data_IF_287278903020
#
_entry.id   IF_287278903020
#
_cell.length_a   1.000
_cell.length_b   1.000
_cell.length_c   1.000
_cell.angle_alpha   90.00
_cell.angle_beta   90.00
_cell.angle_gamma   90.00
#
_symmetry.space_group_name_H-M   'P 1'
#
loop_
_entity.id
_entity.type
_entity.pdbx_description
1 polymer ?
#
# COMPACT_ATOMS: atom_id res chain seq x y z
N UNK A 1 17.62 -6.61 31.11
CA UNK A 1 17.03 -5.77 30.18
C UNK A 1 17.69 -6.55 28.87
N UNK A 2 17.03 -7.06 27.99
CA UNK A 2 17.45 -7.76 26.84
C UNK A 2 16.89 -7.29 25.46
N UNK A 3 18.31 -6.33 25.05
CA UNK A 3 18.03 -5.83 24.33
C UNK A 3 16.99 -6.51 22.75
N UNK A 4 16.00 -6.34 22.68
CA UNK A 4 15.51 -6.89 20.79
C UNK A 4 15.81 -7.45 20.11
N UNK A 5 17.07 -7.67 19.90
CA UNK A 5 17.56 -7.63 18.16
C UNK A 5 16.74 -7.91 17.17
N UNK A 6 16.48 -6.72 16.66
CA UNK A 6 15.00 -6.96 15.05
C UNK A 6 14.79 -5.34 14.42
N UNK A 7 15.68 -4.45 14.99
CA UNK A 7 15.17 -3.36 14.82
C UNK A 7 15.20 -2.59 13.38
N UNK A 8 14.96 -3.31 12.36
CA UNK A 8 15.10 -2.69 11.14
C UNK A 8 13.52 -2.71 10.37
N UNK A 9 12.90 -3.65 10.91
CA UNK A 9 11.81 -4.20 10.11
C UNK A 9 10.21 -3.50 11.46
N UNK A 10 10.75 -2.36 12.31
CA UNK A 10 9.73 -2.08 13.32
C UNK A 10 9.38 -0.64 12.84
N UNK A 11 8.41 0.14 13.06
CA UNK A 11 7.52 0.88 11.96
C UNK A 11 7.28 1.20 10.62
N UNK A 12 6.64 2.09 9.99
CA UNK A 12 6.30 1.92 8.49
C UNK A 12 7.13 2.43 8.15
N UNK A 13 7.21 2.43 7.07
CA UNK A 13 8.51 3.11 5.70
C UNK A 13 7.39 3.55 4.55
N UNK A 14 8.07 4.19 3.86
CA UNK A 14 7.89 4.72 2.85
C UNK A 14 9.28 4.59 1.45
N UNK A 15 8.79 4.46 0.66
CA UNK A 15 9.96 4.03 -0.73
C UNK A 15 9.63 5.33 -1.66
N UNK A 16 10.99 5.61 -2.13
CA UNK A 16 11.34 6.28 -2.83
C UNK A 16 12.06 5.39 -4.18
N UNK A 17 11.39 5.50 -5.71
CA UNK A 17 12.54 4.44 -6.33
C UNK A 17 13.08 5.73 -7.15
N UNK A 18 14.72 5.57 -6.98
CA UNK A 18 15.62 6.30 -8.28
C UNK A 18 15.92 5.89 -9.67
N UNK A 19 15.36 6.33 -10.41
CA UNK A 19 15.86 6.04 -12.10
C UNK A 19 17.11 5.79 -11.66
N UNK A 20 17.88 5.23 -12.56
CA UNK A 20 19.51 4.83 -12.83
C UNK A 20 19.62 4.53 -13.79
N UNK A 21 20.56 5.53 -14.74
CA UNK A 21 20.97 5.63 -16.36
C UNK A 21 22.02 4.32 -16.42
N UNK A 22 22.45 3.74 -17.66
CA UNK A 22 23.14 1.85 -17.84
C UNK A 22 24.79 2.47 -17.40
N UNK A 23 25.12 4.16 -17.24
CA UNK A 23 26.42 4.37 -16.84
C UNK A 23 26.89 4.15 -15.30
N UNK A 24 25.59 4.22 -14.65
CA UNK A 24 25.91 3.98 -13.75
C UNK A 24 25.18 3.12 -12.77
N UNK A 25 24.69 1.77 -13.49
CA UNK A 25 23.82 0.92 -13.12
C UNK A 25 25.23 -0.15 -13.27
N UNK A 26 26.48 -0.17 -13.89
CA UNK A 26 27.19 -1.52 -13.09
C UNK A 26 28.23 -0.66 -12.37
N UNK A 27 28.57 0.47 -12.15
CA UNK A 27 28.78 1.01 -10.49
C UNK A 27 28.33 0.37 -9.48
N UNK A 28 26.74 0.72 -9.35
CA UNK A 28 25.98 0.25 -8.87
C UNK A 28 25.46 -1.12 -8.44
N UNK A 29 26.07 -1.91 -9.31
CA UNK A 29 26.01 -3.60 -9.18
C UNK A 29 27.54 -4.52 -8.56
N UNK A 30 28.71 -3.23 -9.13
CA UNK A 30 29.71 -3.44 -8.22
C UNK A 30 29.79 -3.26 -7.09
N UNK A 31 29.42 -1.61 -6.32
CA UNK A 31 28.52 -1.37 -5.01
C UNK A 31 28.02 -2.73 -4.16
N UNK A 32 26.69 -3.40 -4.55
CA UNK A 32 25.93 -4.02 -4.34
C UNK A 32 27.50 -5.75 -4.49
N UNK A 33 28.13 -5.87 -5.06
CA UNK A 33 29.21 -6.99 -4.89
C UNK A 33 30.41 -6.84 -3.76
N UNK A 34 30.63 -5.75 -3.56
CA UNK A 34 31.68 -5.20 -2.88
C UNK A 34 31.19 -5.63 -1.04
N UNK A 35 29.80 -4.75 -1.47
CA UNK A 35 28.74 -4.76 0.43
C UNK A 35 29.06 -6.52 0.54
N UNK A 36 28.61 -7.21 -0.31
CA UNK A 36 28.18 -8.64 0.04
C UNK A 36 29.42 -8.85 0.50
N UNK A 37 30.54 -8.92 -0.29
CA UNK A 37 31.72 -9.32 -0.22
C UNK A 37 32.52 -8.75 0.90
N UNK A 38 31.60 -7.98 1.88
CA UNK A 38 32.78 -7.02 2.88
C UNK A 38 33.52 -5.71 2.14
N UNK A 39 33.84 -5.62 1.35
CA UNK A 39 34.70 -4.85 0.91
C UNK A 39 34.28 -3.23 0.45
N UNK A 40 33.00 -3.38 0.41
CA UNK A 40 32.59 -1.94 0.25
C UNK A 40 33.54 -0.68 0.38
N UNK A 41 33.53 0.27 -0.10
CA UNK A 41 34.23 1.48 -0.01
C UNK A 41 33.36 2.64 0.89
N UNK A 42 32.03 2.55 1.10
CA UNK A 42 31.03 2.93 1.81
C UNK A 42 31.73 3.02 3.64
N UNK A 43 31.74 4.00 4.18
CA UNK A 43 31.79 4.17 5.20
C UNK A 43 30.53 4.12 6.14
N UNK A 44 30.18 3.01 7.11
CA UNK A 44 29.55 2.66 7.45
C UNK A 44 28.42 1.44 6.86
N UNK A 45 29.05 0.77 5.69
CA UNK A 45 28.28 -0.04 5.31
C UNK A 45 28.30 -1.50 5.95
N UNK A 46 29.49 -1.42 6.74
CA UNK A 46 29.87 -2.93 7.01
C UNK A 46 28.93 -2.73 8.38
N UNK A 47 28.63 -1.84 9.01
CA UNK A 47 27.87 -1.46 10.18
C UNK A 47 26.02 -2.02 9.76
N UNK A 48 25.69 -2.47 8.43
CA UNK A 48 24.75 -2.78 8.17
C UNK A 48 24.83 -4.24 7.54
N UNK A 49 26.38 -4.78 7.35
CA UNK A 49 26.73 -5.89 6.64
C UNK A 49 26.27 -7.14 7.45
N UNK A 50 26.41 -6.99 8.60
CA UNK A 50 25.95 -8.13 9.96
C UNK A 50 24.84 -8.54 10.10
N UNK A 51 23.51 -8.11 10.28
CA UNK A 51 22.36 -7.68 10.09
C UNK A 51 21.74 -8.29 8.63
N UNK A 52 22.27 -7.72 7.43
CA UNK A 52 22.19 -8.33 6.15
C UNK A 52 22.54 -9.45 6.05
N UNK A 53 24.14 -10.07 6.53
CA UNK A 53 24.31 -11.66 6.43
C UNK A 53 22.97 -12.75 7.14
N UNK A 54 23.19 -12.33 8.29
CA UNK A 54 21.86 -12.45 9.48
C UNK A 54 20.38 -12.94 9.16
N UNK A 55 20.14 -11.92 8.08
CA UNK A 55 18.96 -12.54 7.66
C UNK A 55 18.69 -12.81 6.33
N UNK A 56 19.95 -12.82 5.64
CA UNK A 56 20.22 -13.83 3.85
C UNK A 56 20.42 -14.99 4.40
N UNK A 57 21.46 -15.34 5.65
CA UNK A 57 21.19 -17.11 6.25
C UNK A 57 19.35 -17.32 6.81
N UNK A 58 18.91 -16.32 7.51
CA UNK A 58 17.65 -17.05 7.33
C UNK A 58 16.75 -17.38 6.43
N UNK A 59 16.63 -16.40 5.31
CA UNK A 59 16.27 -16.48 3.98
C UNK A 59 16.59 -18.31 3.28
N UNK A 60 17.51 -18.17 3.40
CA UNK A 60 18.09 -19.33 2.99
C UNK A 60 17.30 -20.55 3.63
N UNK A 61 17.78 -20.79 5.24
CA UNK A 61 17.24 -21.54 5.89
C UNK A 61 15.56 -21.93 5.72
N UNK A 62 14.86 -20.84 5.87
CA UNK A 62 13.68 -20.71 5.53
C UNK A 62 13.00 -21.56 4.41
N UNK A 63 13.97 -21.24 3.03
CA UNK A 63 13.43 -21.80 2.02
C UNK A 63 14.21 -23.50 2.01
N UNK A 64 15.14 -24.03 2.59
CA UNK A 64 15.36 -24.67 2.12
C UNK A 64 14.42 -25.67 3.07
N UNK A 65 13.87 -25.17 4.83
CA UNK A 65 12.92 -25.98 5.03
C UNK A 65 11.41 -25.88 4.45
N UNK A 66 11.52 -25.27 3.49
CA UNK A 66 10.19 -25.53 2.48
C UNK A 66 10.34 -26.30 1.64
N UNK A 67 11.53 -27.13 1.05
CA UNK A 67 11.74 -27.62 -0.16
C UNK A 67 11.97 -26.99 -1.44
N UNK A 68 12.32 -25.90 -1.34
CA UNK A 68 12.76 -25.03 -2.62
C UNK A 68 14.20 -24.79 -2.95
N UNK A 69 14.24 -25.33 -4.34
CA UNK A 69 15.21 -25.80 -4.86
C UNK A 69 16.04 -24.67 -5.30
N UNK A 70 15.13 -23.53 -5.97
CA UNK A 70 15.76 -22.00 -6.19
C UNK A 70 16.24 -20.93 -5.59
N UNK A 71 17.68 -20.44 -5.75
CA UNK A 71 18.41 -19.64 -4.91
C UNK A 71 17.41 -18.04 -4.95
N UNK A 72 16.86 -17.73 -3.63
CA UNK A 72 16.43 -16.16 -3.60
C UNK A 72 17.59 -15.27 -3.89
N UNK A 73 16.99 -14.66 -4.74
CA UNK A 73 17.75 -13.39 -4.46
C UNK A 73 18.25 -12.49 -3.44
N UNK A 74 19.28 -12.49 -3.09
CA UNK A 74 20.05 -11.80 -1.54
C UNK A 74 18.89 -10.12 -1.38
N UNK A 75 18.84 -10.04 -0.30
CA UNK A 75 18.32 -9.14 0.13
C UNK A 75 19.70 -7.64 -0.17
N UNK A 76 18.53 -6.40 -0.45
CA UNK A 76 19.27 -5.11 -1.03
C UNK A 76 20.28 -4.87 0.28
N UNK A 77 21.45 -4.34 -0.05
CA UNK A 77 22.09 -3.46 0.57
C UNK A 77 22.33 -2.28 0.83
N UNK A 78 22.38 -1.93 2.08
CA UNK A 78 21.35 -0.78 3.15
C UNK A 78 22.73 0.14 3.45
N UNK A 79 22.70 1.77 3.07
CA UNK A 79 23.68 2.51 3.17
C UNK A 79 23.07 3.32 3.53
N UNK A 80 24.02 3.83 4.84
CA UNK A 80 23.53 5.48 5.35
C UNK A 80 23.68 6.83 3.99
N UNK A 81 22.64 7.70 4.72
CA UNK A 81 22.25 8.52 3.91
C UNK A 81 22.49 10.07 4.24
N UNK A 82 23.04 10.97 4.24
CA UNK A 82 22.63 12.18 4.24
C UNK A 82 21.89 13.04 3.44
N UNK A 83 21.24 14.35 3.91
CA UNK A 83 20.43 14.89 3.12
C UNK A 83 20.75 16.18 2.95
N UNK A 84 21.22 17.04 1.57
CA UNK A 84 21.67 18.71 1.56
C UNK A 84 19.65 19.52 1.20
N UNK A 85 19.49 19.80 2.56
CA UNK A 85 18.25 20.22 2.29
C UNK A 85 18.34 21.52 1.23
N UNK A 86 17.39 21.88 0.41
CA UNK A 86 17.12 23.11 -0.49
C UNK A 86 17.68 24.47 0.13
N UNK A 87 17.57 24.58 1.88
CA UNK A 87 17.93 25.64 2.26
C UNK A 87 20.06 25.88 2.42
N UNK A 88 20.63 24.76 2.39
CA UNK A 88 21.46 23.84 2.37
C UNK A 88 22.02 23.50 3.45
N UNK A 89 20.99 23.78 4.54
CA UNK A 89 21.65 22.58 5.27
C UNK A 89 21.79 21.46 5.55
N UNK A 90 22.50 20.78 5.78
CA UNK A 90 23.31 19.30 5.79
C UNK A 90 23.01 18.27 7.08
N UNK A 91 22.48 17.53 6.93
CA UNK A 91 22.44 16.42 7.62
C UNK A 91 24.12 15.93 8.14
N UNK A 92 24.13 14.74 9.33
CA UNK A 92 25.33 13.86 9.59
C UNK A 92 26.39 13.98 8.18
N UNK A 93 27.20 14.11 8.44
CA UNK A 93 28.48 14.91 7.73
C UNK A 93 29.20 13.75 6.66
N UNK A 94 28.92 12.62 8.15
CA UNK A 94 30.04 11.54 7.64
C UNK A 94 28.78 10.20 6.88
N UNK A 95 28.07 10.52 6.57
CA UNK A 95 27.34 9.46 5.85
C UNK A 95 27.73 9.60 4.40
N UNK A 96 28.33 8.42 3.92
CA UNK A 96 29.09 8.81 2.60
C UNK A 96 27.78 8.63 1.08
N UNK A 97 26.88 8.30 1.31
CA UNK A 97 26.04 8.91 0.45
C UNK A 97 24.80 9.91 0.76
N UNK A 98 24.97 10.87 -0.41
CA UNK A 98 24.37 12.19 -0.15
C UNK A 98 23.53 12.51 -1.21
N UNK A 99 22.16 12.38 -1.17
CA UNK A 99 21.19 12.97 -1.39
C UNK A 99 20.92 14.56 -1.21
N UNK A 100 21.41 15.35 -2.39
CA UNK A 100 21.75 16.33 -2.91
C UNK A 100 19.90 17.44 -3.16
N UNK A 101 18.63 17.76 -2.37
CA UNK A 101 17.80 18.49 -2.75
C UNK A 101 18.04 19.82 -3.56
N UNK A 102 18.67 20.11 -3.40
CA UNK A 102 19.32 21.51 -3.92
C UNK A 102 19.30 21.07 -5.43
N UNK A 103 20.32 20.23 -5.86
CA UNK A 103 20.97 20.35 -6.63
C UNK A 103 20.17 19.01 -7.98
N UNK A 104 18.91 18.28 -6.80
CA UNK A 104 18.06 17.54 -7.15
C UNK A 104 18.68 16.20 -8.05
N UNK A 105 19.99 15.74 -6.95
CA UNK A 105 20.93 14.69 -7.17
C UNK A 105 21.38 13.87 -5.88
N UNK A 106 21.25 12.17 -6.68
CA UNK A 106 22.22 11.07 -5.81
C UNK A 106 23.31 10.90 -5.69
N UNK A 107 24.09 11.33 -5.21
CA UNK A 107 25.58 11.02 -5.38
C UNK A 107 25.95 9.48 -4.30
N UNK A 108 27.04 8.93 -4.92
CA UNK A 108 27.89 8.05 -3.97
C UNK A 108 29.53 7.99 -4.40
N UNK A 109 30.16 9.31 -3.82
CA UNK A 109 31.21 9.41 -4.30
C UNK A 109 31.94 8.34 -4.47
N UNK A 110 32.42 7.60 -3.79
CA UNK A 110 33.20 6.59 -3.46
C UNK A 110 33.33 5.50 -4.58
N UNK A 111 32.09 5.76 -5.58
CA UNK A 111 32.01 4.88 -6.68
C UNK A 111 31.59 5.48 -8.02
N UNK A 112 31.99 6.96 -7.87
CA UNK A 112 31.45 7.83 -8.62
C UNK A 112 30.39 7.73 -9.40
N UNK A 113 29.09 7.91 -8.81
CA UNK A 113 27.97 7.77 -8.77
C UNK A 113 27.38 9.06 -8.66
N UNK A 114 26.60 9.11 -9.72
CA UNK A 114 25.81 10.38 -9.83
C UNK A 114 24.48 10.53 -10.56
N UNK A 115 23.07 10.13 -10.22
CA UNK A 115 22.20 9.98 -10.45
C UNK A 115 20.94 11.15 -9.96
N UNK A 116 20.71 11.36 -10.94
CA UNK A 116 19.09 13.19 -11.41
C UNK A 116 18.09 12.31 -10.80
N UNK A 117 17.97 12.97 -9.94
CA UNK A 117 16.12 13.16 -9.29
C UNK A 117 15.11 13.42 -9.70
N UNK A 118 14.25 12.53 -9.77
CA UNK A 118 12.85 13.42 -10.47
C UNK A 118 12.26 14.51 -9.45
N UNK A 119 12.24 15.75 -9.80
CA UNK A 119 11.50 16.63 -8.59
C UNK A 119 10.39 16.42 -7.85
N UNK A 120 9.49 15.18 -8.72
CA UNK A 120 8.57 14.54 -7.61
C UNK A 120 9.00 13.73 -6.52
N UNK A 121 10.06 13.45 -6.54
CA UNK A 121 10.29 12.55 -5.83
C UNK A 121 11.33 13.51 -4.76
N UNK A 122 12.00 14.81 -4.68
CA UNK A 122 12.70 15.67 -4.73
C UNK A 122 11.65 16.76 -3.20
N UNK A 123 10.37 16.86 -4.60
CA UNK A 123 9.53 17.14 -3.36
C UNK A 123 9.06 16.03 -1.95
N UNK A 124 8.51 14.97 -2.21
CA UNK A 124 8.56 13.88 -1.54
C UNK A 124 9.55 13.97 -0.60
N UNK A 125 10.54 14.08 -0.79
CA UNK A 125 11.97 13.78 0.35
C UNK A 125 11.81 15.35 1.15
N UNK A 126 11.44 16.04 0.93
CA UNK A 126 11.48 17.50 1.19
C UNK A 126 10.57 17.77 2.43
N UNK A 127 8.83 17.08 1.84
CA UNK A 127 8.07 16.98 2.67
C UNK A 127 8.40 15.67 3.97
N UNK A 128 8.74 15.02 3.70
CA UNK A 128 9.00 13.72 4.65
C UNK A 128 10.39 14.17 5.55
N UNK A 129 11.40 14.94 5.15
CA UNK A 129 12.64 15.40 6.15
C UNK A 129 11.74 16.55 7.04
N UNK A 130 10.38 17.13 6.83
CA UNK A 130 9.88 17.99 7.74
C UNK A 130 8.70 17.20 8.57
N UNK A 131 8.59 16.19 8.67
CA UNK A 131 7.94 15.54 9.36
C UNK A 131 8.04 15.15 10.64
N UNK A 132 7.35 14.77 11.85
CA UNK A 132 7.58 15.23 12.96
C UNK A 132 6.94 14.02 13.58
N UNK A 133 7.84 12.99 14.26
CA UNK A 133 8.84 12.69 14.41
C UNK A 133 9.94 12.78 13.15
N UNK A 134 10.70 12.83 12.97
CA UNK A 134 11.91 13.00 11.72
C UNK A 134 12.04 11.30 11.18
N UNK A 135 11.68 11.04 10.23
CA UNK A 135 12.45 9.98 9.46
C UNK A 135 13.43 9.59 9.46
N UNK A 136 13.78 8.10 9.69
CA UNK A 136 15.27 7.31 9.35
C UNK A 136 15.15 7.33 8.22
N UNK A 137 16.56 7.56 7.40
CA UNK A 137 16.81 7.62 6.01
C UNK A 137 18.01 6.56 5.59
N UNK A 138 17.40 5.42 4.64
CA UNK A 138 18.86 4.87 4.13
C UNK A 138 18.07 4.56 2.87
N UNK A 139 19.26 4.01 1.91
CA UNK A 139 19.44 3.85 1.10
C UNK A 139 19.98 2.58 0.59
N UNK A 140 18.72 1.84 -0.14
CA UNK A 140 18.70 0.53 -0.71
C UNK A 140 19.24 0.13 -2.18
N UNK A 141 20.23 -0.73 -2.22
CA UNK A 141 20.87 -0.86 -3.63
C UNK A 141 21.01 -2.13 -3.76
N UNK A 142 20.02 -2.64 -4.75
CA UNK A 142 19.82 -4.37 -5.36
C UNK A 142 20.58 -5.08 -5.89
N UNK A 143 20.93 -6.08 -6.35
CA UNK A 143 21.84 -6.81 -6.67
C UNK A 143 21.96 -6.35 -8.41
N UNK A 144 20.63 -6.11 -8.94
CA UNK A 144 20.59 -5.48 -10.21
C UNK A 144 20.97 -3.76 -10.27
N UNK A 145 21.23 -3.14 -9.63
CA UNK A 145 21.62 -2.29 -9.44
C UNK A 145 20.52 -0.97 -8.86
N UNK A 146 19.37 -1.49 -9.01
CA UNK A 146 18.20 -0.93 -8.77
C UNK A 146 18.16 0.42 -6.99
N UNK A 147 18.32 1.48 -7.36
CA UNK A 147 18.28 2.16 -5.64
C UNK A 147 17.18 3.21 -5.48
N UNK A 148 16.78 2.36 -4.09
CA UNK A 148 15.80 3.03 -3.16
C UNK A 148 16.05 3.54 -2.06
N UNK A 149 15.44 5.01 -1.76
CA UNK A 149 15.29 6.00 -0.60
C UNK A 149 14.52 4.97 0.11
N UNK A 150 15.00 5.06 1.83
CA UNK A 150 13.87 4.42 2.04
C UNK A 150 13.49 5.33 3.55
N UNK A 151 12.70 5.87 3.71
CA UNK A 151 12.36 6.83 5.03
C UNK A 151 11.53 5.61 6.11
N UNK A 152 12.40 5.67 7.42
CA UNK A 152 11.34 5.10 8.30
C UNK A 152 10.96 5.51 9.16
N UNK A 153 9.87 6.24 9.80
CA UNK A 153 8.78 6.52 10.83
C UNK A 153 8.75 5.02 11.93
N UNK A 154 8.55 5.42 13.39
CA UNK A 154 7.98 4.93 14.00
C UNK A 154 6.86 5.93 14.81
N UNK A 155 5.58 5.90 14.34
CA UNK A 155 5.02 7.42 14.85
C UNK A 155 4.02 6.62 16.08
N UNK A 156 3.39 6.59 17.33
CA UNK A 156 2.81 6.07 17.78
C UNK A 156 1.15 6.87 18.07
N UNK A 157 0.19 5.92 17.79
CA UNK A 157 -1.13 6.31 17.34
C UNK A 157 -1.57 6.52 18.97
N UNK A 158 -2.66 7.59 18.56
CA UNK A 158 -3.43 7.67 20.05
C UNK A 158 -5.04 7.97 19.35
N UNK A 159 -5.71 7.00 20.00
CA UNK A 159 -7.12 7.25 19.80
C UNK A 159 -7.80 7.82 20.94
N UNK A 160 -7.73 9.36 20.47
CA UNK A 160 -8.66 10.36 21.19
C UNK A 160 -9.04 11.53 20.38
N UNK A 161 -9.76 12.25 20.58
CA UNK A 161 -10.48 13.04 19.79
C UNK A 161 -10.24 14.72 19.84
N UNK A 162 -10.25 15.31 18.75
CA UNK A 162 -11.11 14.78 17.72
C UNK A 162 -10.52 13.75 16.93
N UNK A 163 -11.05 12.81 16.05
CA UNK A 163 -11.21 11.73 15.13
C UNK A 163 -11.68 11.91 13.90
N UNK A 164 -10.23 11.36 13.13
CA UNK A 164 -10.97 10.93 11.51
C UNK A 164 -10.91 9.74 11.50
N UNK A 165 -12.16 9.11 10.95
CA UNK A 165 -12.38 7.49 11.04
C UNK A 165 -12.27 7.40 9.14
N UNK A 166 -11.33 6.57 8.74
CA UNK A 166 -10.53 6.21 7.40
C UNK A 166 -11.70 5.02 7.14
N UNK A 167 -12.40 4.55 6.81
CA UNK A 167 -12.87 3.27 6.88
C UNK A 167 -12.97 2.83 4.78
N UNK A 168 -12.97 1.75 4.47
CA UNK A 168 -12.34 1.09 3.59
C UNK A 168 -12.78 -0.60 3.93
N UNK A 169 -14.20 -0.43 2.86
CA UNK A 169 -14.81 -1.83 2.17
C UNK A 169 -13.83 -2.31 0.83
N UNK A 170 -13.79 -3.50 1.00
CA UNK A 170 -12.73 -4.27 0.50
C UNK A 170 -13.65 -5.18 -0.31
N UNK A 171 -14.27 -4.87 -1.58
CA UNK A 171 -15.05 -5.32 -2.52
C UNK A 171 -14.42 -6.40 -3.83
N UNK A 172 -15.34 -7.84 -3.60
CA UNK A 172 -14.98 -8.71 -4.74
C UNK A 172 -15.50 -7.75 -6.25
N UNK A 173 -15.60 -7.31 -6.37
CA UNK A 173 -16.81 -6.46 -7.65
C UNK A 173 -16.25 -5.34 -7.97
N UNK A 174 -15.70 -4.02 -7.32
CA UNK A 174 -15.62 -3.17 -7.43
C UNK A 174 -14.14 -2.91 -6.83
N UNK A 175 -13.47 -3.48 -6.24
CA UNK A 175 -12.03 -3.20 -5.25
C UNK A 175 -11.96 -2.49 -4.23
N UNK A 176 -12.40 -1.37 -3.78
CA UNK A 176 -12.01 -0.43 -2.72
C UNK A 176 -13.42 0.36 -2.51
N UNK A 177 -14.39 0.57 -1.53
CA UNK A 177 -15.05 1.92 -1.31
C UNK A 177 -13.87 2.21 0.01
N UNK A 178 -13.78 4.16 -0.83
CA UNK A 178 -12.84 4.59 0.50
C UNK A 178 -13.79 5.43 1.06
N UNK A 179 -14.02 6.09 2.41
CA UNK A 179 -14.63 7.00 2.72
C UNK A 179 -13.70 7.49 4.06
N UNK A 180 -13.87 9.05 4.43
CA UNK A 180 -13.53 9.56 5.14
C UNK A 180 -14.78 10.59 6.29
N UNK A 181 -14.87 9.94 7.30
CA UNK A 181 -15.94 10.38 8.68
C UNK A 181 -14.82 11.17 9.90
N UNK A 182 -15.11 12.55 9.84
CA UNK A 182 -14.85 13.59 10.61
C UNK A 182 -15.58 13.52 11.98
N UNK A 183 -15.27 13.22 13.23
CA UNK A 183 -15.98 13.09 14.61
C UNK A 183 -15.35 13.81 15.41
N UNK A 184 -16.44 15.18 16.04
CA UNK A 184 -16.25 15.81 17.05
C UNK A 184 -17.13 15.70 17.93
N UNK A 185 -16.66 14.23 19.12
CA UNK A 185 -18.02 13.72 20.05
C UNK A 185 -18.06 14.92 21.12
N UNK A 186 -17.43 15.96 20.97
CA UNK A 186 -17.27 17.23 22.31
C UNK A 186 -18.45 17.84 21.53
N UNK A 187 -18.46 18.24 20.52
CA UNK A 187 -19.08 19.04 19.64
C UNK A 187 -20.04 18.11 19.03
N UNK A 188 -20.95 16.99 19.21
CA UNK A 188 -21.56 15.88 18.78
C UNK A 188 -22.04 15.89 16.91
N UNK A 189 -20.40 16.09 16.62
CA UNK A 189 -20.27 16.43 15.39
C UNK A 189 -20.00 15.66 14.31
N UNK A 190 -20.55 15.01 13.69
CA UNK A 190 -20.32 14.08 12.43
C UNK A 190 -20.12 14.88 10.84
N UNK A 191 -19.38 14.65 10.02
CA UNK A 191 -19.20 14.93 9.03
C UNK A 191 -18.52 13.99 8.10
N UNK A 192 -19.60 13.58 6.68
CA UNK A 192 -18.37 12.80 5.45
C UNK A 192 -17.79 13.79 4.83
N UNK A 193 -16.56 13.64 4.93
CA UNK A 193 -15.38 14.22 3.81
C UNK A 193 -15.50 13.94 3.22
N UNK A 194 -15.22 12.61 2.54
CA UNK A 194 -15.10 11.78 1.39
C UNK A 194 -15.31 10.99 1.14
N UNK A 195 -15.65 10.40 -0.13
CA UNK A 195 -16.29 8.96 -0.14
C UNK A 195 -15.72 8.87 -1.89
N UNK A 196 -15.32 7.56 -2.17
CA UNK A 196 -14.86 7.32 -3.37
C UNK A 196 -14.73 5.95 -3.75
N UNK A 197 -15.11 5.40 -4.90
CA UNK A 197 -15.45 3.80 -5.26
C UNK A 197 -14.16 3.74 -6.16
N UNK A 198 -12.80 3.06 -5.36
CA UNK A 198 -11.84 2.81 -6.53
C UNK A 198 -11.76 1.48 -6.96
N UNK A 199 -11.80 1.21 -8.63
CA UNK A 199 -12.27 0.18 -9.06
C UNK A 199 -10.75 -0.37 -9.69
N UNK A 200 -10.29 -1.82 -9.65
CA UNK A 200 -9.26 -2.13 -9.91
C UNK A 200 -9.42 -2.29 -11.44
N UNK A 201 -8.16 -2.29 -12.47
CA UNK A 201 -8.38 -2.76 -13.86
C UNK A 201 -8.74 -3.82 -14.31
N UNK A 202 -9.52 -3.36 -15.35
CA UNK A 202 -10.27 -4.34 -15.81
C UNK A 202 -9.57 -5.39 -17.03
N UNK A 203 -8.84 -6.63 -16.58
CA UNK A 203 -8.05 -7.71 -17.23
C UNK A 203 -8.46 -8.57 -17.81
N UNK A 204 -9.51 -9.21 -17.85
CA UNK A 204 -10.27 -9.91 -18.42
C UNK A 204 -10.07 -10.61 -19.60
N UNK A 205 -10.17 -9.69 -20.44
CA UNK A 205 -9.54 -10.06 -22.00
C UNK A 205 -8.18 -10.04 -22.28
N UNK A 206 -7.36 -9.37 -21.87
CA UNK A 206 -5.36 -9.60 -21.79
C UNK A 206 -5.54 -10.69 -21.28
N UNK A 207 -6.51 -10.60 -20.01
CA UNK A 207 -5.85 -12.24 -19.03
C UNK A 207 -5.94 -13.45 -20.19
N UNK A 208 -6.94 -13.63 -20.94
CA UNK A 208 -7.17 -14.75 -21.61
C UNK A 208 -6.55 -14.71 -23.15
N UNK A 209 -5.84 -13.23 -23.41
CA UNK A 209 -4.98 -13.45 -24.72
C UNK A 209 -3.69 -14.38 -24.16
N UNK A 210 -3.16 -13.74 -22.87
CA UNK A 210 -2.13 -14.09 -22.03
C UNK A 210 -2.16 -15.21 -21.68
N UNK A 211 -2.93 -15.99 -21.42
CA UNK A 211 -3.03 -17.26 -21.33
C UNK A 211 -3.24 -18.28 -22.67
N UNK A 212 -3.96 -17.82 -23.80
CA UNK A 212 -3.33 -18.47 -25.29
C UNK A 212 -2.01 -18.48 -25.42
N UNK A 213 -1.63 -17.11 -25.48
CA UNK A 213 -0.14 -16.42 -25.93
C UNK A 213 0.64 -18.02 -25.21
N UNK A 214 0.33 -18.05 -23.88
CA UNK A 214 1.04 -19.17 -23.43
C UNK A 214 0.90 -20.07 -23.86
N UNK A 215 -0.45 -20.55 -23.59
CA UNK A 215 -0.50 -22.43 -24.35
C UNK A 215 0.03 -22.50 -25.82
N UNK A 216 0.08 -21.64 -26.68
CA UNK A 216 0.08 -21.67 -27.83
C UNK A 216 1.95 -21.52 -28.00
N UNK A 217 2.68 -20.83 -26.87
CA UNK A 217 4.14 -21.15 -26.67
C UNK A 217 4.66 -22.15 -26.19
N UNK A 218 4.09 -23.15 -25.36
CA UNK A 218 3.95 -24.29 -24.85
C UNK A 218 3.86 -25.59 -25.50
N UNK A 219 2.79 -25.23 -26.42
CA UNK A 219 2.53 -26.37 -27.37
C UNK A 219 2.29 -25.60 -28.81
N UNK A 220 1.97 -25.02 -30.04
CA UNK A 220 1.86 -24.47 -30.75
C UNK A 220 0.57 -25.28 -31.61
N UNK A 221 -0.48 -25.06 -31.63
CA UNK A 221 -1.30 -25.39 -32.68
C UNK A 221 -2.66 -24.75 -33.46
N UNK A 222 -3.30 -25.11 -34.29
CA UNK A 222 -3.73 -24.30 -34.86
C UNK A 222 -5.29 -23.97 -34.61
N UNK A 223 -5.50 -24.76 -33.48
CA UNK A 223 -6.64 -25.01 -32.91
C UNK A 223 -6.65 -23.08 -31.75
N UNK A 224 -5.22 -22.92 -30.68
CA UNK A 224 -5.19 -22.24 -30.25
C UNK A 224 -4.47 -20.78 -31.20
N UNK A 225 -4.04 -21.35 -32.22
CA UNK A 225 -3.85 -19.44 -33.34
C UNK A 225 -5.26 -19.16 -33.78
N UNK A 226 -6.49 -20.11 -34.17
CA UNK A 226 -7.60 -19.95 -34.34
C UNK A 226 -8.49 -18.79 -33.11
N UNK A 227 -8.04 -19.10 -31.95
CA UNK A 227 -8.78 -18.44 -30.81
C UNK A 227 -8.00 -17.43 -30.65
N UNK A 228 -6.68 -17.38 -30.68
CA UNK A 228 -5.56 -15.97 -30.82
C UNK A 228 -6.13 -14.83 -31.79
N UNK A 229 -6.39 -15.33 -33.08
CA UNK A 229 -7.02 -14.28 -34.08
C UNK A 229 -7.96 -13.49 -34.02
N UNK A 230 -8.99 -14.13 -32.68
CA UNK A 230 -10.23 -13.11 -32.10
C UNK A 230 -9.80 -11.80 -31.39
N UNK A 231 -8.37 -12.27 -31.21
CA UNK A 231 -7.41 -11.24 -30.15
C UNK A 231 -6.22 -10.57 -30.66
N UNK A 232 -5.80 -11.01 -31.81
CA UNK A 232 -4.49 -10.44 -32.09
C UNK A 232 -4.50 -10.05 -33.37
N UNK A 233 -4.33 -8.34 -33.90
CA UNK A 233 -3.88 -8.16 -35.06
C UNK A 233 -2.97 -9.32 -35.90
N UNK A 234 -4.22 -9.55 -37.26
CA UNK A 234 -3.15 -10.22 -38.57
C UNK A 234 -1.46 -10.24 -38.53
N UNK A 235 -1.47 -9.21 -38.35
CA UNK A 235 0.44 -8.90 -38.32
C UNK A 235 1.06 -9.52 -37.94
N UNK A 236 0.42 -9.93 -36.51
CA UNK A 236 1.09 -9.95 -35.49
C UNK A 236 0.99 -11.81 -35.29
N UNK A 237 -0.30 -12.44 -36.26
CA UNK A 237 -0.94 -13.79 -36.44
C UNK A 237 0.43 -14.42 -37.15
N UNK A 238 0.66 -13.57 -38.15
CA UNK A 238 1.64 -14.17 -39.43
C UNK A 238 2.52 -14.15 -38.98
N UNK A 239 3.60 -13.44 -38.21
CA UNK A 239 4.65 -13.55 -37.21
C UNK A 239 4.67 -14.28 -35.93
N UNK A 240 3.71 -14.88 -35.83
CA UNK A 240 3.96 -15.33 -34.19
C UNK A 240 4.69 -17.24 -34.36
N UNK A 241 5.36 -16.61 -33.81
CA UNK A 241 6.60 -18.41 -32.85
C UNK A 241 6.18 -18.24 -31.73
N UNK A 242 6.49 -19.49 -30.93
CA UNK A 242 6.58 -19.91 -29.86
C UNK A 242 7.26 -19.13 -29.04
N UNK A 243 8.63 -18.75 -29.61
CA UNK A 243 9.21 -17.63 -29.02
C UNK A 243 8.83 -16.27 -28.70
N UNK A 244 8.11 -15.98 -29.82
CA UNK A 244 7.51 -14.82 -29.96
C UNK A 244 5.87 -14.51 -28.78
N UNK A 245 5.27 -15.73 -28.83
CA UNK A 245 3.77 -16.22 -27.97
C UNK A 245 4.52 -15.55 -26.59
N UNK A 246 6.03 -16.48 -26.35
CA UNK A 246 6.12 -16.42 -24.85
C UNK A 246 6.14 -15.35 -24.46
N UNK A 247 7.43 -14.06 -25.38
CA UNK A 247 7.49 -12.57 -25.23
C UNK A 247 6.33 -11.59 -24.79
N UNK A 248 5.47 -12.03 -26.05
CA UNK A 248 4.15 -11.18 -25.54
C UNK A 248 3.01 -11.71 -24.20
N UNK A 249 3.06 -12.74 -23.74
CA UNK A 249 2.75 -13.51 -22.71
C UNK A 249 3.47 -12.92 -21.61
N UNK A 250 4.45 -12.75 -21.60
CA UNK A 250 5.85 -12.05 -20.43
C UNK A 250 5.44 -10.68 -20.89
N UNK A 251 5.13 -9.72 -21.53
CA UNK A 251 4.45 -8.37 -21.55
C UNK A 251 3.72 -8.18 -21.24
N UNK A 252 2.41 -9.01 -21.49
CA UNK A 252 1.18 -8.53 -21.17
C UNK A 252 0.40 -9.03 -19.31
N UNK A 253 1.87 -10.37 -18.74
CA UNK A 253 1.44 -10.20 -17.54
C UNK A 253 2.21 -8.97 -16.74
N UNK A 254 3.40 -8.53 -17.35
CA UNK A 254 4.38 -7.71 -16.60
C UNK A 254 3.66 -6.52 -16.76
N UNK A 255 2.26 -6.16 -17.85
CA UNK A 255 1.22 -4.81 -17.71
C UNK A 255 0.46 -5.22 -16.73
N UNK A 256 -0.25 -6.28 -16.74
CA UNK A 256 -0.99 -6.36 -15.55
C UNK A 256 -0.43 -6.48 -14.19
N UNK A 257 0.93 -6.82 -13.79
CA UNK A 257 1.39 -6.48 -12.47
C UNK A 257 1.64 -4.99 -12.39
N UNK A 258 1.80 -4.49 -13.67
CA UNK A 258 1.75 -2.51 -12.94
C UNK A 258 0.82 -1.84 -13.05
N UNK A 259 -0.18 -2.43 -13.44
CA UNK A 259 -1.54 -1.87 -13.28
C UNK A 259 -2.07 -2.01 -12.45
N UNK A 260 -1.92 -3.00 -11.71
CA UNK A 260 -2.35 -3.53 -10.11
C UNK A 260 -1.55 -2.72 -9.13
N UNK A 261 -0.23 -2.64 -9.45
CA UNK A 261 0.49 -1.98 -8.55
C UNK A 261 0.05 -0.27 -8.25
N UNK A 262 0.03 0.50 -9.95
CA UNK A 262 -0.39 1.13 -9.47
C UNK A 262 -1.79 1.38 -9.30
N UNK A 263 -2.78 0.50 -9.49
CA UNK A 263 -4.26 0.57 -8.41
C UNK A 263 -3.79 0.66 -7.01
N UNK A 264 -2.89 -0.12 -6.40
CA UNK A 264 -2.69 -0.12 -4.87
C UNK A 264 -1.92 1.32 -4.72
N UNK A 265 -1.06 1.84 -5.08
CA UNK A 265 -0.42 3.39 -5.19
C UNK A 265 -2.10 4.19 -4.97
N UNK A 266 -2.80 4.30 -5.58
CA UNK A 266 -3.79 5.38 -5.56
C UNK A 266 -4.22 5.22 -4.29
N UNK A 267 -4.35 3.78 -4.01
CA UNK A 267 -5.68 3.91 -2.68
C UNK A 267 -4.77 4.01 -1.43
N UNK A 268 -3.33 3.85 -1.88
CA UNK A 268 -2.48 4.37 -0.24
C UNK A 268 -2.12 5.46 -0.77
N UNK A 269 -2.48 6.64 -2.22
CA UNK A 269 -1.68 7.62 -2.08
C UNK A 269 -3.24 8.52 -1.46
N UNK A 270 -4.24 8.23 -1.83
CA UNK A 270 -5.58 8.76 -1.32
C UNK A 270 -5.74 8.86 0.22
N UNK A 271 -5.50 7.30 0.37
CA UNK A 271 -5.31 7.18 1.76
C UNK A 271 -4.40 8.15 2.91
N UNK A 272 -3.29 8.03 2.17
CA UNK A 272 -2.08 9.11 2.79
C UNK A 272 -2.99 10.63 2.59
N UNK A 273 -3.04 11.21 1.81
CA UNK A 273 -3.59 12.22 1.86
C UNK A 273 -4.72 12.35 3.03
N UNK A 274 -5.20 12.01 3.06
CA UNK A 274 -6.40 12.19 4.13
C UNK A 274 -5.73 11.93 5.46
N UNK A 275 -5.25 11.08 5.31
CA UNK A 275 -4.20 10.90 6.68
C UNK A 275 -3.79 12.02 7.16
N UNK A 276 -2.96 12.77 6.36
CA UNK A 276 -2.12 14.19 6.23
C UNK A 276 -2.90 15.35 6.46
N UNK A 277 -4.22 15.47 5.93
CA UNK A 277 -5.30 16.47 6.17
C UNK A 277 -5.98 16.58 7.06
N UNK A 278 -6.01 15.24 8.01
CA UNK A 278 -6.57 15.19 9.15
C UNK A 278 -5.86 15.53 10.30
N UNK A 279 -4.16 15.12 10.01
CA UNK A 279 -3.07 15.37 11.02
C UNK A 279 -2.89 17.24 11.21
N UNK A 280 -3.25 17.90 10.08
CA UNK A 280 -3.04 19.01 9.84
C UNK A 280 -4.17 20.14 10.50
N UNK A 281 -5.24 19.22 10.75
CA UNK A 281 -5.84 19.69 11.49
C UNK A 281 -6.20 19.15 13.00
N UNK A 282 -5.08 18.79 13.52
CA UNK A 282 -4.64 18.37 14.99
C UNK A 282 -5.92 17.22 14.92
N UNK A 283 -6.29 16.49 14.38
CA UNK A 283 -6.97 14.85 14.78
C UNK A 283 -5.75 13.69 14.50
N UNK A 284 -6.59 13.30 15.64
CA UNK A 284 -6.22 11.30 15.33
C UNK A 284 -7.05 10.51 14.33
N UNK A 285 -6.10 9.49 13.60
CA UNK A 285 -6.97 8.82 12.67
C UNK A 285 -6.73 7.81 13.21
N UNK A 286 -8.04 6.71 12.90
CA UNK A 286 -8.18 5.63 12.97
C UNK A 286 -8.59 4.76 11.58
N UNK A 287 -8.23 4.12 10.98
CA UNK A 287 -8.36 3.06 9.97
C UNK A 287 -8.78 1.93 10.00
N UNK A 288 -10.37 2.16 9.69
CA UNK A 288 -10.59 0.45 9.57
C UNK A 288 -10.90 0.24 8.58
N UNK A 289 -10.26 -1.13 8.53
CA UNK A 289 -10.36 -1.85 6.90
C UNK A 289 -11.31 -2.84 6.74
N UNK A 290 -12.67 -3.32 6.25
CA UNK A 290 -13.16 -4.29 6.01
C UNK A 290 -12.55 -5.39 5.08
N UNK A 291 -11.69 -6.68 5.87
CA UNK A 291 -11.22 -7.65 4.42
C UNK A 291 -12.22 -8.33 4.26
N UNK A 292 -11.86 -8.73 2.92
CA UNK A 292 -12.74 -10.17 1.85
C UNK A 292 -11.93 -11.03 3.09
N UNK A 293 -12.15 -12.26 3.10
CA UNK A 293 -11.59 -13.66 3.18
C UNK A 293 -10.94 -13.72 1.98
N UNK A 294 -9.63 -14.31 2.22
CA UNK A 294 -8.44 -14.29 1.04
C UNK A 294 -9.28 -15.82 0.74
N UNK A 295 -9.64 -16.57 1.01
CA UNK A 295 -9.93 -17.87 1.09
C UNK A 295 -10.93 -17.92 -0.14
N UNK A 296 -12.20 -16.93 0.38
CA UNK A 296 -13.25 -16.97 -0.75
C UNK A 296 -12.44 -16.71 -2.12
N UNK A 297 -12.22 -16.11 -2.34
CA UNK A 297 -11.04 -15.11 -3.45
C UNK A 297 -9.73 -16.44 -4.12
N UNK A 298 -9.76 -17.33 -3.69
CA UNK A 298 -8.98 -18.30 -3.74
C UNK A 298 -8.66 -18.74 -5.32
N UNK A 299 -7.75 -18.79 -5.75
CA UNK A 299 -7.35 -19.27 -7.27
C UNK A 299 -7.53 -17.62 -8.41
N UNK A 300 -8.32 -16.55 -7.95
CA UNK A 300 -8.68 -15.28 -8.47
C UNK A 300 -7.16 -14.52 -8.18
N UNK A 301 -7.15 -13.71 -9.60
CA UNK A 301 -6.06 -12.47 -8.72
C UNK A 301 -6.36 -11.21 -8.58
N UNK A 302 -7.44 -11.24 -7.76
CA UNK A 302 -7.61 -10.22 -7.21
C UNK A 302 -7.52 -10.30 -5.65
N UNK A 303 -7.46 -11.78 -4.57
CA UNK A 303 -6.89 -12.13 -4.05
C UNK A 303 -5.18 -11.61 -3.57
N UNK A 304 -4.51 -11.70 -4.34
CA UNK A 304 -3.41 -11.16 -4.24
C UNK A 304 -2.95 -9.46 -4.37
N UNK A 305 -3.59 -8.99 -5.26
CA UNK A 305 -4.22 -7.59 -5.03
C UNK A 305 -4.64 -7.05 -4.14
N UNK A 306 -6.06 -7.66 -3.46
CA UNK A 306 -6.01 -7.28 -2.08
C UNK A 306 -5.10 -7.03 -0.88
N UNK A 307 -4.77 -8.52 -0.82
CA UNK A 307 -3.81 -8.67 0.44
C UNK A 307 -2.66 -7.95 0.42
N UNK A 308 -1.81 -7.41 -0.57
CA UNK A 308 -0.85 -6.93 -1.08
C UNK A 308 -1.57 -4.78 -0.63
N UNK A 309 -2.70 -4.44 -0.77
CA UNK A 309 -2.99 -3.57 -0.69
C UNK A 309 -3.38 -3.13 0.84
N UNK A 310 -3.63 -4.37 1.32
CA UNK A 310 -4.14 -3.98 2.82
C UNK A 310 -2.87 -4.05 3.57
N UNK A 311 -1.58 -5.06 3.50
CA UNK A 311 -0.42 -4.54 4.06
C UNK A 311 0.08 -3.45 3.69
N UNK A 312 0.21 -2.83 2.38
CA UNK A 312 0.15 -1.75 2.22
C UNK A 312 -0.12 0.02 2.93
N UNK A 313 -1.90 -0.65 3.30
CA UNK A 313 -2.31 0.16 4.29
C UNK A 313 -1.73 0.18 5.80
N UNK A 314 -1.63 -0.95 6.33
CA UNK A 314 -1.30 -1.38 7.39
C UNK A 314 0.33 -0.73 7.66
N UNK A 315 0.85 -0.80 6.59
CA UNK A 315 2.12 0.13 6.60
C UNK A 315 1.75 1.50 6.41
N UNK A 316 0.72 2.31 5.63
CA UNK A 316 0.99 3.59 6.08
C UNK A 316 0.65 3.94 7.33
N UNK A 317 -0.31 3.28 7.80
CA UNK A 317 -0.74 3.48 9.15
C UNK A 317 0.01 3.96 9.98
N UNK A 318 0.85 2.78 10.35
CA UNK A 318 2.60 3.07 11.03
C UNK A 318 3.01 3.92 10.37
N UNK A 319 3.60 4.38 8.99
CA UNK A 319 4.30 5.35 9.01
C UNK A 319 3.66 6.79 9.20
N UNK A 320 2.46 6.93 9.03
CA UNK A 320 1.83 8.42 8.95
C UNK A 320 1.02 8.40 10.98
N UNK A 321 1.53 7.21 11.19
CA UNK A 321 0.85 7.38 12.93
C UNK A 321 -0.61 7.03 12.89
N UNK A 322 -1.57 6.41 12.21
CA UNK A 322 -2.62 6.07 12.16
C UNK A 322 -2.62 5.02 13.18
N UNK A 323 -4.04 4.72 13.82
CA UNK A 323 -4.47 3.55 14.21
C UNK A 323 -5.03 2.46 13.43
N UNK A 324 -4.47 1.49 13.32
CA UNK A 324 -4.98 0.60 11.87
C UNK A 324 -5.58 -0.55 12.79
N UNK A 325 -6.93 -0.97 12.37
CA UNK A 325 -7.61 -2.39 12.59
C UNK A 325 -8.73 -3.27 11.66
N UNK A 326 -8.53 -4.02 11.37
CA UNK A 326 -9.36 -5.24 10.77
C UNK A 326 -10.80 -5.36 11.42
N UNK A 327 -11.92 -4.83 10.52
CA UNK A 327 -13.45 -5.34 11.53
C UNK A 327 -14.39 -5.07 10.38
N UNK A 328 -15.07 -6.49 10.59
CA UNK A 328 -15.39 -7.13 9.67
C UNK A 328 -17.31 -6.19 10.11
N UNK A 329 -17.84 -5.98 8.81
CA UNK A 329 -19.00 -5.48 8.75
C UNK A 329 -19.67 -5.46 7.57
N UNK A 330 -20.82 -5.56 8.02
CA UNK A 330 -21.94 -5.74 6.62
C UNK A 330 -22.62 -4.42 5.87
N UNK A 331 -22.72 -4.09 4.71
CA UNK A 331 -23.41 -3.00 4.15
C UNK A 331 -25.02 -3.35 4.23
N UNK A 332 -25.24 -4.55 4.44
CA UNK A 332 -26.49 -4.80 4.46
C UNK A 332 -26.99 -4.39 5.48
N UNK A 333 -26.56 -4.46 6.53
CA UNK A 333 -27.74 -3.57 7.77
C UNK A 333 -27.80 -2.17 7.62
N UNK A 334 -28.87 -2.00 8.14
CA UNK A 334 -29.62 -0.65 8.19
C UNK A 334 -28.22 0.17 9.19
N UNK A 335 -27.85 1.21 8.92
CA UNK A 335 -26.97 2.43 9.43
C UNK A 335 -27.16 2.95 10.27
N UNK A 336 -28.40 2.96 10.62
CA UNK A 336 -29.22 3.86 11.86
C UNK A 336 -29.96 2.40 12.90
N UNK A 337 -30.41 1.91 12.63
CA UNK A 337 -30.94 0.86 13.47
C UNK A 337 -30.57 -0.57 13.00
N UNK A 338 -29.55 -0.97 12.84
CA UNK A 338 -28.94 -2.34 13.08
C UNK A 338 -29.75 -3.35 11.70
N UNK A 339 -31.31 -2.60 11.67
CA UNK A 339 -32.25 -4.15 11.35
C UNK A 339 -31.34 -4.44 9.56
N UNK A 340 -31.52 -5.61 9.42
CA UNK A 340 -31.30 -6.13 7.90
C UNK A 340 -32.02 -5.80 7.07
N UNK A 341 -31.30 -4.66 6.00
CA UNK A 341 -32.31 -4.46 4.87
C UNK A 341 -32.52 -5.00 3.63
N UNK A 342 -34.02 -5.16 3.02
CA UNK A 342 -34.06 -5.68 1.92
C UNK A 342 -33.96 -4.60 1.06
N UNK A 343 -33.50 -5.38 -0.57
CA UNK A 343 -32.48 -4.97 -2.01
C UNK A 343 -34.04 -4.36 -2.82
N UNK A 344 -33.99 -3.08 -2.66
CA UNK A 344 -34.90 -2.80 -3.37
C UNK A 344 -34.63 -1.95 -4.87
N UNK A 345 -33.43 -1.84 -4.75
CA UNK A 345 -33.14 -1.43 -6.58
C UNK A 345 -31.46 -1.92 -6.55
N UNK A 346 -30.74 -1.31 -7.83
CA UNK A 346 -29.75 -0.67 -8.06
C UNK A 346 -28.97 0.67 -8.65
N UNK A 347 -28.19 1.01 -8.53
CA UNK A 347 -27.27 1.71 -8.88
C UNK A 347 -26.34 0.98 -9.92
N UNK A 348 -25.73 2.14 -10.96
CA UNK A 348 -24.80 1.55 -11.78
C UNK A 348 -23.75 0.98 -11.74
N UNK A 349 -23.33 1.03 -10.13
CA UNK A 349 -22.38 0.85 -9.21
C UNK A 349 -22.43 -0.33 -8.04
N UNK A 350 -23.58 0.10 -7.19
CA UNK A 350 -23.71 -0.43 -5.65
C UNK A 350 -25.84 -0.96 -6.31
N UNK A 351 -25.47 -1.81 -4.77
CA UNK A 351 -27.26 -2.06 -4.71
C UNK A 351 -27.79 -1.11 -3.87
N UNK A 352 -28.74 -0.78 -3.79
CA UNK A 352 -29.53 0.37 -3.07
C UNK A 352 -30.68 -0.96 -1.81
N UNK A 353 -30.36 -0.38 -0.71
CA UNK A 353 -31.02 -1.07 0.43
C UNK A 353 -32.08 -0.54 1.18
N UNK A 354 -33.46 -0.73 1.42
CA UNK A 354 -34.59 -0.29 2.24
C UNK A 354 -34.60 -0.90 3.76
N UNK A 355 -34.47 -0.61 4.69
CA UNK A 355 -34.81 -0.86 6.41
C UNK A 355 -36.63 -1.37 6.25
N UNK A 356 -36.75 -2.07 6.55
CA UNK A 356 -37.91 -2.23 6.89
C UNK A 356 -38.67 -1.36 8.22
N UNK A 357 -37.83 -1.33 9.48
CA UNK A 357 -37.86 -0.85 10.36
C UNK A 357 -38.00 0.33 10.72
N UNK A 358 -37.21 1.44 9.87
CA UNK A 358 -37.05 2.95 10.12
C UNK A 358 -37.10 3.71 8.59
N UNK A 359 -37.14 2.43 7.16
CA UNK A 359 -37.87 3.38 6.20
C UNK A 359 -36.29 4.00 4.82
N UNK A 360 -34.87 3.82 6.32
CA UNK A 360 -33.65 4.46 5.83
C UNK A 360 -33.65 3.57 4.06
N UNK A 361 -33.50 4.63 3.28
CA UNK A 361 -32.56 3.66 2.05
C UNK A 361 -31.06 4.15 2.08
N UNK A 362 -30.20 3.27 1.57
CA UNK A 362 -28.73 3.47 1.81
C UNK A 362 -28.23 2.72 0.15
N UNK A 363 -26.93 3.23 -0.12
CA UNK A 363 -26.33 2.74 -1.22
C UNK A 363 -25.21 1.60 -0.03
N UNK A 364 -25.21 0.37 -0.91
CA UNK A 364 -24.75 -0.75 0.22
C UNK A 364 -23.08 -0.39 0.74
N UNK A 365 -22.36 0.27 -0.01
CA UNK A 365 -21.03 0.69 -0.16
C UNK A 365 -20.87 1.77 0.74
N UNK A 366 -21.73 2.77 0.58
CA UNK A 366 -21.74 3.45 1.75
C UNK A 366 -22.19 3.05 3.09
N UNK A 367 -23.12 2.38 3.06
CA UNK A 367 -23.80 1.79 4.44
C UNK A 367 -22.60 0.81 4.84
N UNK A 368 -21.44 0.56 4.06
CA UNK A 368 -20.97 -0.31 4.66
C UNK A 368 -19.83 0.56 5.45
N UNK A 369 -19.47 1.35 5.26
CA UNK A 369 -18.35 2.34 6.19
C UNK A 369 -19.04 3.11 7.44
N UNK A 370 -20.04 3.18 7.19
CA UNK A 370 -20.55 3.43 8.45
C UNK A 370 -21.00 2.44 9.68
N UNK A 371 -21.03 0.70 8.83
CA UNK A 371 -21.53 -0.25 9.78
C UNK A 371 -19.76 -0.34 10.37
N UNK A 372 -18.66 -0.02 9.23
CA UNK A 372 -17.25 -0.53 10.10
C UNK A 372 -16.79 0.52 11.23
N UNK A 373 -17.72 1.46 11.43
CA UNK A 373 -17.98 2.78 12.21
C UNK A 373 -18.19 1.54 13.79
N UNK A 374 -19.75 0.99 13.43
CA UNK A 374 -20.17 0.88 14.78
C UNK A 374 -20.08 -0.39 15.07
N UNK A 375 -19.58 -1.62 13.99
CA UNK A 375 -18.67 -2.80 14.55
C UNK A 375 -17.78 -2.72 15.21
N UNK A 376 -16.66 -1.48 14.87
CA UNK A 376 -15.64 -1.09 15.57
C UNK A 376 -15.98 -0.74 17.44
N UNK A 377 -16.57 0.27 17.08
CA UNK A 377 -17.10 0.86 18.48
C UNK A 377 -17.91 0.10 19.76
N UNK A 378 -18.46 -0.45 19.12
CA UNK A 378 -19.62 -1.69 20.15
C UNK A 378 -19.02 -2.63 20.36
N UNK A 379 -17.79 -3.10 19.67
CA UNK A 379 -16.81 -4.06 20.18
C UNK A 379 -15.82 -4.03 21.27
N UNK A 380 -15.20 -2.21 21.17
CA UNK A 380 -14.65 -1.99 22.03
C UNK A 380 -15.21 -1.46 23.44
N UNK A 381 -16.93 -0.85 23.12
CA UNK A 381 -17.56 -1.17 24.70
C UNK A 381 -17.40 -2.27 25.35
N UNK A 382 -17.40 -3.76 24.40
CA UNK A 382 -17.64 -4.70 25.55
C UNK A 382 -16.12 -5.24 25.69
N UNK A 383 -15.17 -4.99 24.97
CA UNK A 383 -13.54 -5.45 24.99
C UNK A 383 -12.83 -4.60 25.77
N UNK A 384 -13.52 -2.95 26.18
CA UNK A 384 -12.11 -2.48 26.83
C UNK A 384 -12.28 -1.92 27.70
N UNK A 385 -11.40 -0.72 28.69
CA UNK A 385 -11.90 0.10 29.55
C UNK A 385 -12.59 1.08 29.64
N UNK A 386 -12.86 1.84 30.98
CA UNK A 386 -14.12 2.82 30.98
C UNK A 386 -13.99 3.59 30.10
N UNK A 387 -12.19 4.59 30.39
CA UNK A 387 -12.10 5.78 29.32
C UNK A 387 -12.54 5.26 27.88
N UNK A 388 -12.07 4.49 27.29
CA UNK A 388 -12.20 3.78 25.93
C UNK A 388 -13.65 3.55 25.46
N UNK A 389 -14.44 3.09 26.04
CA UNK A 389 -16.15 2.68 26.53
C UNK A 389 -16.64 4.02 26.59
N UNK A 390 -16.36 5.07 27.34
CA UNK A 390 -16.85 6.58 27.15
C UNK A 390 -16.64 7.21 25.96
N UNK A 391 -15.00 7.12 25.19
CA UNK A 391 -14.73 7.68 23.92
C UNK A 391 -15.66 7.03 22.72
N UNK A 392 -16.15 5.37 23.09
CA UNK A 392 -16.50 4.59 21.72
C UNK A 392 -18.52 5.12 21.85
N UNK A 393 -18.66 5.35 23.15
CA UNK A 393 -20.30 5.94 23.81
C UNK A 393 -20.54 6.74 22.88
N UNK A 394 -19.73 8.19 22.88
CA UNK A 394 -19.93 9.41 22.43
C UNK A 394 -19.63 9.60 20.91
N UNK A 395 -19.06 8.40 20.52
CA UNK A 395 -18.84 8.15 18.43
C UNK A 395 -19.64 7.62 18.40
N UNK A 396 -20.70 6.64 18.55
CA UNK A 396 -21.76 5.94 18.31
C UNK A 396 -22.95 6.91 18.83
N UNK A 397 -23.44 7.74 19.51
CA UNK A 397 -24.20 8.55 20.06
C UNK A 397 -24.33 9.80 18.49
N UNK A 398 -22.92 10.64 18.39
CA UNK A 398 -22.75 11.19 17.19
C UNK A 398 -23.35 11.33 16.17
N UNK A 399 -22.85 9.87 16.05
CA UNK A 399 -23.19 9.30 14.64
C UNK A 399 -24.54 8.37 14.51
N UNK A 400 -25.36 8.25 15.44
CA UNK A 400 -26.61 8.21 15.63
C UNK A 400 -27.60 9.36 15.20
N UNK A 401 -26.88 10.19 16.02
CA UNK A 401 -27.65 11.70 15.48
C UNK A 401 -27.70 12.18 14.18
N UNK A 402 -26.02 12.01 13.61
CA UNK A 402 -26.00 12.51 12.49
C UNK A 402 -26.84 11.72 11.35
N UNK A 403 -26.91 10.80 11.37
CA UNK A 403 -27.89 9.39 10.58
C UNK A 403 -29.13 9.74 10.81
N UNK A 404 -29.72 10.58 11.69
CA UNK A 404 -30.75 11.01 12.26
C UNK A 404 -31.47 11.85 11.28
N UNK A 405 -30.56 13.15 11.32
CA UNK A 405 -30.55 14.63 10.61
C UNK A 405 -29.93 13.88 9.01
N UNK A 406 -30.02 13.27 8.84
CA UNK A 406 -29.01 13.10 7.13
C UNK A 406 -29.70 11.94 6.51
N UNK A 407 -31.25 11.77 6.02
CA UNK A 407 -31.21 10.43 6.02
C UNK A 407 -30.98 10.26 4.57
N UNK A 408 -30.66 11.26 3.87
CA UNK A 408 -30.60 11.46 2.29
C UNK A 408 -28.99 11.39 1.63
N UNK A 409 -28.51 11.10 2.75
CA UNK A 409 -26.78 10.94 2.54
C UNK A 409 -26.11 9.66 2.42
N UNK A 410 -26.70 8.94 2.50
CA UNK A 410 -26.61 7.42 2.34
C UNK A 410 -27.10 6.91 0.91
#
# INVERSE_FOLDING_TARGET
>A
MSAEKGGYLRGGFRVFMVHVDGGDLEKLKQLFRDFANGCARVKGALYYREEWMAEWQNVLKMREEAGKRTMPNPPAALLPVRFTMPDGTTGDKNAPCIVDLRKEELRIPSYGVSVPLRRSIVRALVEENNLEPRPAFVLQVTRRGFVRIIARREACPELAMPLRLICIDENSSYGFALGALDVDACAAKVSLRFFEKLRPPNHGYRREVAKLLQSYADKPSEETKKQLAEALPEEVLRTLTAERAKELAEAARARERRLNEAFIERLVAEARRLVREARKRGMNVLMLVDPIDPDSLRGTRLQGTLLRARRSLGNLARYEGAMFRLVRASGRHCPRCGCKGEEVGHTKHSRVYECPRCGLKWDRDKGSLYNLVYAYFVRMIREESDDLTMLATRVLEAMREWLGKHPNIL
#
